data_IF_281931914368
#
_entry.id   IF_281931914368
#
_cell.length_a   1.000
_cell.length_b   1.000
_cell.length_c   1.000
_cell.angle_alpha   90.00
_cell.angle_beta   90.00
_cell.angle_gamma   90.00
#
_symmetry.space_group_name_H-M   'P 1'
#
loop_
_entity.id
_entity.type
_entity.pdbx_description
1 polymer ?
#
# COMPACT_ATOMS: atom_id res chain seq x y z
N UNK A 1 -7.47 16.31 5.08
CA UNK A 1 -5.88 16.57 5.94
C UNK A 1 -6.10 16.00 7.63
N UNK A 2 -5.64 14.79 7.68
CA UNK A 2 -5.79 13.93 8.98
C UNK A 2 -4.27 12.66 8.62
N UNK A 3 -3.44 13.14 8.12
CA UNK A 3 -2.41 11.85 7.90
C UNK A 3 -1.53 12.04 9.41
N UNK A 4 -1.62 12.92 10.35
CA UNK A 4 -0.95 13.57 11.73
C UNK A 4 -1.55 12.36 12.59
N UNK A 5 -2.54 11.36 12.60
CA UNK A 5 -2.65 10.24 13.07
C UNK A 5 -2.66 9.10 12.55
N UNK A 6 -1.66 9.12 11.87
CA UNK A 6 -1.17 7.84 11.30
C UNK A 6 0.38 7.67 11.92
N UNK A 7 1.30 8.48 12.04
CA UNK A 7 2.19 8.74 13.18
C UNK A 7 2.14 8.98 14.44
N UNK A 8 2.85 7.74 15.65
CA UNK A 8 2.81 7.96 16.58
C UNK A 8 3.86 9.21 16.87
N UNK A 9 3.50 10.25 17.41
CA UNK A 9 4.36 11.75 17.89
C UNK A 9 4.32 11.08 19.38
N UNK A 10 5.68 11.17 19.44
CA UNK A 10 6.22 10.97 21.01
C UNK A 10 7.57 12.09 21.16
N UNK A 11 7.05 12.98 21.86
CA UNK A 11 7.83 13.68 22.18
C UNK A 11 8.38 13.13 23.37
N UNK A 12 9.49 12.38 23.73
CA UNK A 12 10.04 11.58 24.58
C UNK A 12 11.71 11.58 24.06
N UNK A 13 12.28 12.09 25.25
CA UNK A 13 13.76 12.78 24.48
C UNK A 13 14.61 11.74 25.12
N UNK A 14 14.73 10.52 24.82
CA UNK A 14 15.84 9.36 24.53
C UNK A 14 16.92 9.43 23.34
N UNK A 15 18.03 10.35 24.23
CA UNK A 15 19.16 10.35 23.56
C UNK A 15 20.18 8.97 23.38
N UNK A 16 20.14 8.51 22.36
CA UNK A 16 21.03 7.00 22.20
C UNK A 16 21.95 7.56 20.98
N UNK A 17 23.22 7.15 21.51
CA UNK A 17 24.52 7.63 20.94
C UNK A 17 24.56 6.72 19.55
N UNK A 18 25.47 7.54 18.54
CA UNK A 18 25.47 7.82 16.88
C UNK A 18 26.92 6.82 17.33
N UNK A 19 26.76 5.08 16.80
CA UNK A 19 27.85 4.15 16.41
C UNK A 19 27.61 4.07 14.81
N UNK A 20 28.97 5.00 14.30
CA UNK A 20 28.76 5.37 12.82
C UNK A 20 29.96 4.27 12.06
N UNK A 21 29.31 3.21 11.66
CA UNK A 21 30.00 1.97 10.81
C UNK A 21 29.75 2.42 9.25
N UNK A 22 30.88 2.99 8.75
CA UNK A 22 30.92 3.42 7.26
C UNK A 22 31.21 2.09 6.46
N UNK A 23 30.28 2.33 4.92
CA UNK A 23 30.36 1.41 4.18
C UNK A 23 30.85 1.79 3.01
N UNK A 24 31.80 1.87 3.04
CA UNK A 24 31.87 2.48 1.13
C UNK A 24 31.76 1.27 0.44
N UNK A 25 30.99 1.81 -0.62
CA UNK A 25 31.13 0.88 -1.74
C UNK A 25 30.93 2.06 -3.34
N UNK A 26 32.06 1.71 -4.15
CA UNK A 26 32.66 2.41 -4.92
C UNK A 26 31.81 2.13 -6.03
N UNK A 27 31.08 3.37 -6.78
CA UNK A 27 30.62 3.37 -8.25
C UNK A 27 31.30 2.93 -9.42
N UNK A 28 31.05 1.67 -9.54
CA UNK A 28 31.60 1.31 -11.06
C UNK A 28 30.31 1.06 -11.64
N UNK A 29 30.21 2.46 -12.23
CA UNK A 29 29.23 2.25 -13.40
C UNK A 29 30.07 2.44 -14.84
N UNK A 30 29.98 0.89 -15.28
CA UNK A 30 30.20 0.29 -16.88
C UNK A 30 29.14 0.76 -17.85
N UNK A 31 29.57 1.75 -18.59
CA UNK A 31 28.80 2.38 -19.84
C UNK A 31 28.74 0.97 -21.19
N UNK A 32 28.05 0.40 -21.56
CA UNK A 32 28.38 -0.14 -22.52
C UNK A 32 27.38 0.43 -23.76
N UNK A 33 28.25 0.90 -24.43
CA UNK A 33 27.56 1.52 -25.98
C UNK A 33 27.70 0.55 -26.89
N UNK A 34 26.39 0.32 -27.72
CA UNK A 34 26.08 -0.42 -28.82
C UNK A 34 24.68 0.31 -29.60
N UNK A 35 25.91 0.52 -30.82
CA UNK A 35 25.46 1.27 -32.00
C UNK A 35 23.75 1.92 -32.25
N UNK A 36 23.58 2.88 -33.13
CA UNK A 36 22.45 3.35 -33.49
C UNK A 36 22.36 2.95 -35.00
N UNK A 37 21.82 1.77 -35.39
CA UNK A 37 20.91 1.41 -37.09
C UNK A 37 19.92 2.29 -37.31
N UNK A 38 20.24 2.98 -38.33
CA UNK A 38 19.09 4.01 -38.73
C UNK A 38 18.37 2.61 -39.61
N UNK A 39 17.01 3.38 -38.73
CA UNK A 39 15.87 2.95 -39.27
C UNK A 39 14.90 3.42 -39.66
N UNK A 40 14.44 4.37 -40.73
CA UNK A 40 13.42 5.20 -40.89
C UNK A 40 12.16 4.49 -40.87
N UNK A 41 11.42 4.87 -39.78
CA UNK A 41 10.22 3.91 -39.15
C UNK A 41 9.25 5.18 -39.06
N UNK A 42 7.99 5.70 -39.75
CA UNK A 42 7.49 6.65 -39.39
C UNK A 42 6.61 6.72 -38.33
N UNK A 43 6.70 8.37 -38.23
CA UNK A 43 6.08 8.88 -37.07
C UNK A 43 4.69 8.99 -37.18
N UNK A 44 4.36 7.63 -36.10
CA UNK A 44 2.74 7.77 -36.26
C UNK A 44 2.38 9.07 -35.61
N UNK A 45 1.42 9.91 -36.19
CA UNK A 45 0.86 11.23 -35.78
C UNK A 45 0.04 11.04 -34.95
N UNK A 46 0.48 11.03 -33.49
CA UNK A 46 -0.59 11.03 -31.91
C UNK A 46 -1.29 12.02 -31.86
N UNK A 47 -2.73 11.81 -31.15
CA UNK A 47 -3.68 13.23 -31.22
C UNK A 47 -3.21 13.77 -29.77
N UNK A 48 -2.13 14.40 -29.67
CA UNK A 48 -1.90 15.30 -28.66
C UNK A 48 -3.62 15.89 -28.00
N UNK A 49 -4.23 14.99 -26.77
CA UNK A 49 -5.40 15.73 -26.18
C UNK A 49 -5.10 17.19 -25.81
N UNK A 50 -6.05 18.15 -26.03
CA UNK A 50 -5.75 19.72 -25.51
C UNK A 50 -5.11 20.31 -23.93
N UNK A 51 -5.59 18.84 -23.36
CA UNK A 51 -5.11 18.81 -21.65
C UNK A 51 -3.84 17.76 -21.48
N UNK A 52 -2.72 17.81 -22.15
CA UNK A 52 -1.18 17.89 -22.01
C UNK A 52 -0.49 16.72 -21.48
N UNK A 53 -1.59 15.75 -21.49
CA UNK A 53 -1.10 14.08 -20.81
C UNK A 53 -1.18 13.45 -22.36
N UNK A 54 -0.27 12.75 -21.88
CA UNK A 54 -0.66 11.58 -23.48
C UNK A 54 -0.88 10.13 -23.01
N UNK A 55 -2.03 9.60 -23.69
CA UNK A 55 -3.27 8.59 -22.50
C UNK A 55 -2.42 7.51 -24.09
N UNK A 56 -2.32 6.23 -23.54
CA UNK A 56 -1.70 5.00 -24.10
C UNK A 56 -2.70 4.15 -24.36
N UNK A 57 -3.87 4.34 -23.64
CA UNK A 57 -5.30 3.88 -23.70
C UNK A 57 -5.67 3.02 -22.35
N UNK A 58 -6.63 1.95 -22.15
CA UNK A 58 -6.91 0.74 -21.46
C UNK A 58 -5.70 -0.42 -21.61
N UNK A 59 -5.38 -0.97 -20.94
CA UNK A 59 -5.70 -2.47 -20.75
C UNK A 59 -6.04 -3.79 -20.72
N UNK A 60 -6.56 -3.10 -22.52
CA UNK A 60 -7.35 -4.29 -22.73
C UNK A 60 -7.15 -5.41 -23.15
N UNK A 61 -5.48 -5.74 -23.54
CA UNK A 61 -4.86 -7.05 -24.32
C UNK A 61 -4.59 -7.91 -23.19
N UNK A 62 -5.45 -9.13 -23.68
CA UNK A 62 -4.80 -10.51 -22.31
C UNK A 62 -3.75 -10.88 -23.18
N UNK A 63 -2.65 -11.51 -22.10
CA UNK A 63 -1.70 -12.72 -22.29
C UNK A 63 -2.77 -14.00 -22.80
N UNK A 64 -1.43 -14.65 -23.72
CA UNK A 64 -2.43 -15.51 -24.45
C UNK A 64 -1.80 -16.56 -23.23
N UNK A 65 -0.83 -16.44 -22.54
CA UNK A 65 -0.50 -17.62 -21.55
C UNK A 65 -0.73 -17.26 -20.21
N UNK A 66 -1.18 -16.19 -19.86
CA UNK A 66 -1.53 -15.91 -18.32
C UNK A 66 -2.77 -15.40 -17.51
N UNK A 67 -3.50 -14.61 -19.04
CA UNK A 67 -4.57 -14.25 -18.89
C UNK A 67 -4.43 -12.42 -18.32
N UNK A 68 -3.26 -12.03 -17.81
CA UNK A 68 -2.81 -10.97 -17.70
C UNK A 68 -3.32 -9.47 -18.64
N UNK A 69 -4.38 -8.60 -18.31
CA UNK A 69 -4.51 -7.66 -19.24
C UNK A 69 -3.03 -6.72 -19.54
N UNK A 70 -3.09 -6.43 -20.76
CA UNK A 70 -1.58 -5.56 -21.14
C UNK A 70 -2.09 -4.58 -21.65
N UNK A 71 -1.24 -3.56 -21.75
CA UNK A 71 -1.42 -2.62 -23.02
C UNK A 71 -0.66 -3.34 -24.12
N UNK A 72 -0.96 -2.36 -25.27
CA UNK A 72 -0.18 -2.53 -26.90
C UNK A 72 0.73 -2.05 -26.50
N UNK A 73 1.36 -1.47 -26.16
CA UNK A 73 2.58 -0.21 -25.92
C UNK A 73 4.09 -1.31 -25.25
N UNK A 74 2.87 -2.38 -24.07
CA UNK A 74 4.19 -3.18 -23.47
C UNK A 74 4.03 -5.00 -24.49
N UNK A 75 3.83 -4.76 -25.77
CA UNK A 75 4.32 -5.48 -26.43
C UNK A 75 5.64 -5.61 -27.04
N UNK A 76 6.58 -7.10 -26.94
CA UNK A 76 7.66 -7.16 -27.27
C UNK A 76 8.53 -6.57 -28.84
N UNK A 77 7.38 -6.95 -29.78
CA UNK A 77 7.64 -6.41 -31.09
C UNK A 77 7.07 -4.76 -31.33
N UNK A 78 7.88 -4.07 -30.79
CA UNK A 78 7.27 -2.62 -31.15
C UNK A 78 7.32 -1.78 -32.67
N UNK A 79 8.17 -2.66 -33.41
CA UNK A 79 8.65 -2.02 -34.80
C UNK A 79 7.05 -2.66 -35.99
N UNK A 80 6.45 -3.38 -35.82
CA UNK A 80 5.46 -3.43 -36.30
C UNK A 80 4.04 -3.49 -35.51
N UNK A 81 2.33 -3.23 -36.51
CA UNK A 81 1.06 -3.32 -35.41
C UNK A 81 1.37 -4.83 -35.65
N UNK A 82 1.26 -5.94 -34.47
CA UNK A 82 1.12 -7.16 -34.40
C UNK A 82 -0.31 -7.68 -34.08
N UNK A 83 -0.74 -7.82 -35.10
CA UNK A 83 -2.37 -8.71 -34.93
C UNK A 83 -2.28 -9.39 -33.76
N UNK A 84 -1.40 -10.32 -32.67
CA UNK A 84 -1.13 -10.71 -31.98
C UNK A 84 0.06 -10.54 -31.22
N UNK A 85 -0.22 -9.32 -30.26
CA UNK A 85 0.66 -9.00 -29.65
C UNK A 85 1.23 -9.95 -28.60
N UNK A 86 2.78 -10.06 -27.98
CA UNK A 86 3.28 -11.00 -26.92
C UNK A 86 3.66 -10.74 -25.84
N UNK A 87 3.69 -10.86 -24.70
CA UNK A 87 4.49 -9.85 -23.67
C UNK A 87 5.75 -11.04 -23.25
N UNK A 88 6.31 -9.95 -21.99
CA UNK A 88 7.23 -10.57 -21.39
C UNK A 88 6.89 -9.80 -19.87
N UNK A 89 6.10 -8.76 -19.75
CA UNK A 89 6.40 -8.09 -18.17
C UNK A 89 5.24 -9.06 -17.24
N UNK A 90 4.37 -9.94 -18.02
CA UNK A 90 3.35 -10.57 -16.79
C UNK A 90 3.94 -11.93 -16.27
N UNK A 91 4.02 -12.57 -17.41
CA UNK A 91 4.88 -14.38 -17.22
C UNK A 91 6.14 -14.58 -17.67
N UNK A 92 6.70 -13.73 -17.85
CA UNK A 92 8.15 -13.88 -18.66
C UNK A 92 7.79 -14.93 -20.24
N UNK A 93 6.70 -14.10 -20.98
CA UNK A 93 6.17 -15.34 -22.26
C UNK A 93 6.27 -16.71 -22.19
N UNK A 94 5.16 -17.08 -20.80
CA UNK A 94 4.79 -18.22 -20.29
C UNK A 94 5.99 -19.42 -19.66
N UNK A 95 7.31 -18.57 -19.18
CA UNK A 95 7.79 -19.28 -18.20
C UNK A 95 7.35 -19.33 -17.17
N UNK A 96 6.64 -18.23 -16.66
CA UNK A 96 5.97 -18.43 -15.31
C UNK A 96 4.73 -18.44 -14.96
N UNK A 97 4.16 -18.87 -14.44
CA UNK A 97 2.60 -19.47 -13.89
C UNK A 97 2.39 -18.84 -12.61
N UNK A 98 1.88 -17.77 -12.42
CA UNK A 98 1.98 -17.63 -11.33
C UNK A 98 0.30 -17.94 -10.66
N UNK A 99 0.29 -18.75 -9.45
CA UNK A 99 -1.24 -19.29 -9.25
C UNK A 99 -2.18 -17.85 -8.45
N UNK A 100 -3.14 -17.83 -8.90
CA UNK A 100 -4.35 -16.88 -8.61
C UNK A 100 -4.30 -16.46 -7.30
N UNK A 101 -4.85 -15.45 -6.69
CA UNK A 101 -5.18 -14.85 -5.62
C UNK A 101 -6.36 -15.74 -5.12
N UNK A 102 -6.04 -15.92 -4.28
CA UNK A 102 -7.34 -16.35 -3.30
C UNK A 102 -8.41 -15.28 -2.81
N UNK A 103 -9.25 -15.89 -3.00
CA UNK A 103 -10.36 -15.04 -2.99
C UNK A 103 -10.32 -14.53 -1.77
N UNK A 104 -10.71 -13.22 -1.41
CA UNK A 104 -10.95 -12.39 0.13
C UNK A 104 -11.59 -13.21 1.13
N UNK A 105 -11.55 -13.25 2.20
CA UNK A 105 -12.71 -13.93 3.33
C UNK A 105 -13.93 -13.23 2.98
N UNK A 106 -15.52 -13.50 3.03
CA UNK A 106 -16.22 -13.33 2.54
C UNK A 106 -17.00 -11.74 3.55
N UNK A 107 -16.35 -11.97 4.78
CA UNK A 107 -16.62 -10.92 5.52
C UNK A 107 -16.12 -9.62 4.52
N UNK A 108 -14.62 -9.67 4.71
CA UNK A 108 -14.07 -8.44 4.02
C UNK A 108 -14.60 -8.39 2.80
N UNK A 109 -15.00 -9.18 1.73
CA UNK A 109 -15.26 -8.93 0.33
C UNK A 109 -16.90 -8.03 0.10
N UNK A 110 -17.92 -8.71 1.24
CA UNK A 110 -18.83 -7.71 1.45
C UNK A 110 -18.51 -6.15 2.01
N UNK A 111 -17.59 -6.29 2.51
CA UNK A 111 -17.32 -4.64 3.47
C UNK A 111 -16.13 -4.18 2.49
N UNK A 112 -15.90 -4.45 1.66
CA UNK A 112 -14.96 -3.50 0.29
C UNK A 112 -15.86 -3.36 -0.75
N UNK A 113 -16.97 -4.20 -1.27
CA UNK A 113 -17.97 -4.19 -2.35
C UNK A 113 -19.05 -4.37 -2.69
N UNK A 114 -19.86 -4.36 -1.38
CA UNK A 114 -20.83 -4.29 -1.24
C UNK A 114 -20.98 -2.86 -1.47
N UNK A 115 -22.23 -2.21 -2.33
CA UNK A 115 -22.48 -0.64 -2.00
C UNK A 115 -23.75 -0.37 -1.90
N UNK A 116 -24.81 -1.32 -1.40
CA UNK A 116 -25.87 -0.98 -0.73
C UNK A 116 -26.18 -1.50 0.71
N UNK A 117 -25.38 -1.89 1.10
CA UNK A 117 -25.14 -1.96 2.56
C UNK A 117 -24.76 -0.44 2.99
N UNK A 118 -25.81 -0.18 4.21
CA UNK A 118 -25.21 0.16 5.02
C UNK A 118 -24.06 0.45 6.01
N UNK A 119 -23.99 -1.05 6.41
CA UNK A 119 -22.21 -1.46 6.52
C UNK A 119 -21.54 -1.29 5.94
N UNK A 120 -21.30 -1.66 4.79
CA UNK A 120 -20.15 -1.97 3.64
C UNK A 120 -19.77 -0.30 3.72
N UNK A 121 -20.98 0.85 3.28
CA UNK A 121 -20.24 2.40 3.06
C UNK A 121 -19.74 2.52 4.16
N UNK A 122 -20.47 2.47 5.52
CA UNK A 122 -19.60 3.03 6.57
C UNK A 122 -18.22 2.33 6.81
N UNK A 123 -17.92 1.12 6.49
CA UNK A 123 -16.52 0.58 6.45
C UNK A 123 -15.74 1.42 5.50
N UNK A 124 -16.16 1.85 3.92
CA UNK A 124 -15.73 2.03 2.71
C UNK A 124 -15.32 3.23 3.26
N UNK A 125 -16.10 4.30 4.52
CA UNK A 125 -15.74 5.99 4.70
C UNK A 125 -14.81 5.89 5.27
N UNK A 126 -14.17 4.73 6.67
CA UNK A 126 -13.46 4.85 7.65
C UNK A 126 -12.61 3.39 7.55
N UNK A 127 -11.94 2.93 6.21
CA UNK A 127 -11.04 2.14 5.97
C UNK A 127 -9.95 2.32 6.54
N UNK A 128 -9.26 3.27 6.19
CA UNK A 128 -8.33 3.78 7.03
C UNK A 128 -8.29 3.39 8.91
N UNK A 129 -9.14 3.76 9.32
CA UNK A 129 -9.49 3.92 11.26
C UNK A 129 -9.37 1.99 11.28
N UNK A 130 -9.98 1.64 10.51
CA UNK A 130 -10.11 0.12 10.35
C UNK A 130 -8.96 -0.23 10.59
N UNK A 131 -8.18 -0.05 9.17
CA UNK A 131 -6.81 -0.93 8.93
C UNK A 131 -5.30 -0.25 10.27
N UNK A 132 -5.82 0.71 10.55
CA UNK A 132 -4.91 1.27 11.78
C UNK A 132 -5.56 0.38 12.71
N UNK A 133 -6.58 0.36 13.43
CA UNK A 133 -6.96 -0.37 14.54
C UNK A 133 -6.69 -1.87 14.46
N UNK A 134 -6.36 -2.35 13.32
CA UNK A 134 -5.75 -3.50 12.99
C UNK A 134 -4.51 -3.84 12.93
N UNK A 135 -3.54 -2.82 12.82
CA UNK A 135 -2.17 -2.90 12.58
C UNK A 135 -1.13 -3.37 14.15
N UNK A 136 -0.28 -4.20 13.26
CA UNK A 136 0.41 -5.24 14.79
C UNK A 136 1.79 -3.83 15.01
N UNK A 137 2.05 -2.88 13.85
CA UNK A 137 3.22 -1.72 14.03
C UNK A 137 2.62 -0.41 13.43
N UNK A 138 3.60 0.56 14.45
CA UNK A 138 3.16 2.08 13.73
C UNK A 138 3.86 2.33 12.48
N UNK A 139 4.22 3.29 11.19
CA UNK A 139 5.05 3.60 10.84
C UNK A 139 5.37 4.84 11.70
N UNK A 140 7.02 4.62 11.20
CA UNK A 140 7.83 5.14 11.80
C UNK A 140 8.91 6.41 10.12
N UNK A 141 8.18 7.27 10.48
CA UNK A 141 8.71 8.10 9.57
C UNK A 141 8.96 9.83 9.76
N UNK A 142 10.11 10.52 8.98
CA UNK A 142 10.30 11.70 9.45
C UNK A 142 9.19 12.66 8.32
N UNK A 143 7.95 13.13 8.83
CA UNK A 143 7.24 13.73 8.02
C UNK A 143 7.23 15.01 8.08
N UNK A 144 7.66 15.69 7.13
CA UNK A 144 7.71 17.04 6.38
C UNK A 144 6.73 17.75 6.33
N UNK A 145 6.18 18.42 7.12
CA UNK A 145 4.79 19.14 6.93
C UNK A 145 5.21 20.74 6.30
N UNK A 146 6.37 20.99 6.17
CA UNK A 146 6.39 22.50 5.74
C UNK A 146 5.88 23.27 4.30
N UNK A 147 5.51 21.98 3.42
CA UNK A 147 5.75 21.87 2.11
C UNK A 147 3.70 22.26 1.60
N UNK A 148 2.44 22.10 2.99
CA UNK A 148 1.16 21.81 2.53
C UNK A 148 0.81 23.04 2.61
N UNK A 149 0.99 24.50 2.47
CA UNK A 149 0.69 25.51 2.88
C UNK A 149 0.03 25.90 1.12
N UNK A 150 0.16 25.57 0.36
CA UNK A 150 -0.14 26.30 -1.58
C UNK A 150 -1.86 25.40 -1.46
N UNK A 151 -1.82 26.28 -2.69
CA UNK A 151 -3.22 25.84 -3.27
C UNK A 151 -3.25 24.14 -4.36
N UNK A 152 -1.58 23.45 -3.87
CA UNK A 152 -1.94 22.73 -4.85
C UNK A 152 -2.61 21.18 -4.02
N UNK A 153 -2.89 20.10 -4.47
CA UNK A 153 -3.59 19.01 -3.91
C UNK A 153 -2.08 18.68 -2.62
N UNK A 154 -2.70 18.74 -1.48
CA UNK A 154 -1.80 17.85 -0.72
C UNK A 154 -0.52 16.94 -0.82
N UNK A 155 0.88 17.19 -0.60
CA UNK A 155 1.73 16.80 -0.96
C UNK A 155 1.78 15.96 0.30
N UNK A 156 2.27 14.84 0.67
CA UNK A 156 3.18 13.99 1.88
C UNK A 156 4.10 13.79 1.35
N UNK A 157 5.10 14.48 2.82
CA UNK A 157 6.82 14.54 2.15
C UNK A 157 7.53 13.42 3.54
N UNK A 158 8.28 12.45 2.85
CA UNK A 158 8.92 11.84 3.89
C UNK A 158 10.31 12.10 3.91
N UNK A 159 11.12 12.49 5.18
CA UNK A 159 12.67 12.07 4.82
C UNK A 159 12.96 11.03 5.84
N UNK A 160 14.20 10.67 5.05
CA UNK A 160 15.28 9.94 5.68
C UNK A 160 14.75 8.27 5.27
N UNK A 161 15.02 7.21 6.67
CA UNK A 161 14.22 5.92 6.66
C UNK A 161 13.09 5.87 6.98
N UNK A 162 12.46 5.27 6.46
CA UNK A 162 11.30 4.39 7.08
C UNK A 162 10.97 3.24 7.87
N UNK A 163 10.67 3.34 8.97
CA UNK A 163 10.72 2.06 10.02
C UNK A 163 9.51 1.85 10.48
N UNK A 164 9.18 0.27 10.87
CA UNK A 164 8.22 -0.03 11.41
C UNK A 164 8.43 0.24 13.03
N UNK A 165 7.84 0.74 13.45
CA UNK A 165 7.39 0.84 15.45
C UNK A 165 6.81 0.20 15.61
N UNK A 166 7.14 -1.28 16.56
CA UNK A 166 6.34 -2.39 17.07
C UNK A 166 6.25 -2.02 18.54
N UNK A 167 7.13 -1.37 19.29
CA UNK A 167 6.57 -0.86 20.74
C UNK A 167 7.02 -1.58 21.95
N UNK A 168 6.98 -1.52 23.02
CA UNK A 168 6.67 -2.78 23.99
C UNK A 168 5.90 -3.36 23.94
N UNK A 169 6.32 -4.77 24.68
CA UNK A 169 4.86 -5.95 24.51
C UNK A 169 3.71 -5.61 25.31
N UNK A 170 3.98 -4.72 26.48
CA UNK A 170 2.74 -4.43 26.74
C UNK A 170 2.56 -3.22 27.40
N UNK A 171 1.48 -2.48 27.50
CA UNK A 171 1.22 -1.08 28.05
C UNK A 171 2.23 -0.72 28.96
N UNK A 172 2.89 0.61 28.70
CA UNK A 172 3.15 1.16 30.16
C UNK A 172 2.43 1.72 30.97
N UNK A 173 2.20 2.24 32.35
CA UNK A 173 1.78 2.34 33.65
C UNK A 173 0.48 3.46 32.98
N UNK A 174 -0.66 3.27 33.12
CA UNK A 174 -1.45 4.17 32.63
C UNK A 174 -1.69 4.20 31.47
N UNK A 175 -1.34 3.76 30.43
CA UNK A 175 -1.22 3.87 28.90
C UNK A 175 -2.40 2.92 28.67
N UNK A 176 -2.97 3.43 27.37
CA UNK A 176 -3.85 2.14 26.63
C UNK A 176 -3.33 1.40 25.77
N UNK A 177 -3.41 0.29 25.71
CA UNK A 177 -2.65 -0.62 24.62
C UNK A 177 -3.05 -0.34 23.60
N UNK A 178 -1.51 -0.54 22.10
CA UNK A 178 -1.47 0.04 20.97
C UNK A 178 -0.73 -1.17 20.21
N UNK A 179 -1.40 -1.66 18.85
CA UNK A 179 -0.92 -2.23 17.51
C UNK A 179 -0.47 -3.56 18.42
N UNK A 180 0.47 -4.38 18.14
CA UNK A 180 0.22 -5.52 18.99
C UNK A 180 0.18 -5.92 19.71
N UNK A 181 0.17 -4.80 20.79
CA UNK A 181 -0.15 -4.78 22.13
C UNK A 181 -1.46 -5.44 22.36
N UNK A 182 -2.39 -4.71 21.38
CA UNK A 182 -3.68 -5.14 21.33
C UNK A 182 -4.45 -6.85 20.92
N UNK A 183 -3.39 -7.71 20.72
CA UNK A 183 -3.64 -8.75 20.86
C UNK A 183 -2.71 -9.61 21.61
N UNK A 184 -2.64 -9.09 23.03
CA UNK A 184 -1.75 -9.93 23.83
C UNK A 184 -2.22 -9.52 25.17
N UNK A 185 -2.41 -7.67 25.47
CA UNK A 185 -3.69 -7.22 26.48
C UNK A 185 -4.72 -7.53 26.45
N UNK A 186 -4.88 -8.10 28.00
CA UNK A 186 -5.85 -8.46 28.11
C UNK A 186 -7.30 -8.42 26.74
N UNK A 187 -7.00 -9.83 26.23
CA UNK A 187 -7.95 -10.16 25.37
C UNK A 187 -9.46 -10.22 25.20
N UNK A 188 -9.69 -10.81 26.20
CA UNK A 188 -11.50 -10.25 27.22
C UNK A 188 -11.64 -8.82 26.72
N UNK A 189 -11.38 -7.81 26.82
CA UNK A 189 -11.82 -7.14 26.40
C UNK A 189 -11.36 -6.01 25.23
N UNK A 190 -10.20 -6.68 24.29
CA UNK A 190 -10.07 -6.36 23.06
C UNK A 190 -10.55 -5.08 22.49
N UNK A 191 -11.74 -6.01 21.92
CA UNK A 191 -12.84 -4.96 21.45
C UNK A 191 -13.28 -3.64 21.55
N UNK A 192 -13.11 -3.06 23.63
CA UNK A 192 -13.06 -2.00 23.57
C UNK A 192 -11.85 -1.33 24.31
N UNK A 193 -11.16 -2.03 24.23
CA UNK A 193 -9.43 -1.71 24.15
C UNK A 193 -9.28 -0.86 22.49
N UNK A 194 -9.62 -1.57 21.35
CA UNK A 194 -9.30 -1.00 20.22
C UNK A 194 -10.19 0.12 19.56
N UNK A 195 -11.50 0.58 20.58
CA UNK A 195 -12.09 1.48 20.39
C UNK A 195 -11.89 2.66 21.28
N UNK A 196 -10.93 2.46 22.39
CA UNK A 196 -10.47 3.36 23.25
C UNK A 196 -9.14 4.17 22.65
N UNK A 197 -8.45 3.29 22.04
CA UNK A 197 -7.51 3.49 21.15
C UNK A 197 -7.59 5.03 20.56
N UNK A 198 -8.67 5.42 19.72
CA UNK A 198 -8.87 6.35 19.08
C UNK A 198 -9.49 7.91 19.55
N UNK A 199 -8.91 9.21 19.44
CA UNK A 199 -9.75 10.19 20.10
C UNK A 199 -10.77 10.75 19.66
N UNK A 200 -10.75 10.63 17.94
CA UNK A 200 -11.85 10.11 17.48
C UNK A 200 -12.56 9.29 17.25
N UNK A 201 -14.08 8.65 17.96
CA UNK A 201 -15.06 7.53 17.50
C UNK A 201 -15.93 7.78 16.61
N UNK A 202 -15.78 9.41 15.82
CA UNK A 202 -16.89 9.62 14.91
C UNK A 202 -16.97 9.01 13.43
N UNK A 203 -18.00 7.77 13.29
CA UNK A 203 -18.32 6.65 11.91
C UNK A 203 -17.62 5.83 12.45
N UNK A 204 -17.27 5.05 13.64
CA UNK A 204 -16.28 3.59 13.40
C UNK A 204 -17.50 2.59 14.87
N UNK A 205 -17.95 2.05 13.19
CA UNK A 205 -19.08 0.78 13.69
C UNK A 205 -18.17 -0.26 14.55
N UNK A 206 -18.81 -0.28 15.92
CA UNK A 206 -18.34 -1.72 16.85
C UNK A 206 -18.98 -3.17 16.02
N UNK A 207 -19.82 -3.38 15.54
CA UNK A 207 -19.69 -4.42 15.05
C UNK A 207 -18.86 -4.49 13.44
N UNK A 208 -18.56 -3.75 12.88
CA UNK A 208 -17.50 -3.59 11.70
C UNK A 208 -15.98 -4.23 12.71
N UNK A 209 -15.78 -4.00 13.79
CA UNK A 209 -14.53 -4.26 14.53
C UNK A 209 -14.47 -5.43 14.84
N UNK A 210 -15.83 -5.69 15.48
CA UNK A 210 -16.04 -7.19 15.62
C UNK A 210 -15.65 -8.71 14.50
N UNK A 211 -16.76 -8.01 13.76
CA UNK A 211 -16.83 -9.21 12.62
C UNK A 211 -15.32 -8.89 11.82
N UNK A 212 -14.44 -8.00 11.59
CA UNK A 212 -12.97 -7.90 11.16
C UNK A 212 -12.15 -8.73 12.61
N UNK A 213 -12.49 -8.33 13.48
CA UNK A 213 -11.79 -9.64 14.53
C UNK A 213 -11.74 -10.77 14.53
N UNK A 214 -12.71 -11.22 14.45
CA UNK A 214 -13.31 -12.69 14.13
C UNK A 214 -12.94 -13.46 13.11
N UNK A 215 -12.89 -12.81 11.69
CA UNK A 215 -12.37 -12.82 10.66
C UNK A 215 -11.05 -12.89 10.65
N UNK A 216 -10.25 -11.91 11.70
CA UNK A 216 -8.37 -12.20 11.21
C UNK A 216 -8.64 -13.41 12.45
N UNK A 217 -9.00 -13.95 13.06
CA UNK A 217 -8.78 -14.62 14.59
C UNK A 217 -8.84 -16.41 13.69
N UNK A 218 -10.23 -16.35 12.61
CA UNK A 218 -10.18 -17.45 11.75
C UNK A 218 -9.33 -18.20 10.81
N UNK A 219 -8.78 -16.70 10.38
CA UNK A 219 -7.92 -16.84 8.78
C UNK A 219 -6.32 -16.56 9.01
N UNK A 220 -5.97 -15.73 10.10
CA UNK A 220 -4.94 -15.00 10.38
C UNK A 220 -3.79 -15.88 11.44
N UNK A 221 -2.89 -17.15 11.34
CA UNK A 221 -2.14 -17.30 12.00
C UNK A 221 -1.36 -16.89 13.18
N UNK A 222 -1.28 -15.36 12.95
CA UNK A 222 -0.34 -14.49 13.63
C UNK A 222 -1.37 -13.53 14.45
N UNK A 223 -2.74 -13.35 14.64
CA UNK A 223 -4.09 -13.05 15.27
C UNK A 223 -4.03 -14.12 16.05
N UNK A 224 -3.76 -15.24 16.20
CA UNK A 224 -4.37 -16.43 16.96
C UNK A 224 -3.19 -16.14 18.48
N UNK A 225 -3.83 -15.79 19.50
CA UNK A 225 -3.09 -16.04 20.97
C UNK A 225 -3.15 -17.11 21.44
#
# INVERSE_FOLDING_TARGET
MQLNEFFASDSGDDNMNDESDGYSSATNSSFDEDEMSNGTNAMETFEITSGGYYDIGDPVIECQYCGANMWYSERKNKCRHASNPKFSMCCGSGKVRLPLLKPAPKVLQHLLFDNELCESKKFQQQIRMYNVMFAFTSPGAKVDNRFNNGRCPPNFRIQGQSCHRIGSMLPMLGQNPRFAQLYVYDTENEIENRMHGFRSKSGVDVNIVRKLSGMLYEHNVHAQS
#
